data_IF_670051970037
#
_entry.id   IF_670051970037
#
_cell.length_a   1.000
_cell.length_b   1.000
_cell.length_c   1.000
_cell.angle_alpha   90.00
_cell.angle_beta   90.00
_cell.angle_gamma   90.00
#
_symmetry.space_group_name_H-M   'P 1'
#
loop_
_entity.id
_entity.type
_entity.pdbx_description
1 polymer ?
#
# COMPACT_ATOMS: atom_id res chain seq x y z
N UNK A 1 -52.67 -20.23 -46.61
CA UNK A 1 -51.79 -18.88 -45.90
C UNK A 1 -51.47 -18.82 -45.07
N UNK A 2 -50.03 -19.23 -44.78
CA UNK A 2 -49.16 -19.15 -43.30
C UNK A 2 -48.81 -18.12 -42.80
N UNK A 3 -49.18 -17.99 -41.48
CA UNK A 3 -48.85 -16.66 -40.89
C UNK A 3 -47.80 -17.37 -40.07
N UNK A 4 -46.56 -16.56 -40.26
CA UNK A 4 -45.23 -16.41 -39.80
C UNK A 4 -45.59 -15.81 -38.34
N UNK A 5 -45.50 -16.59 -36.96
CA UNK A 5 -44.96 -15.42 -35.93
C UNK A 5 -43.86 -15.13 -35.70
N UNK A 6 -43.61 -13.63 -35.71
CA UNK A 6 -42.22 -13.43 -35.16
C UNK A 6 -42.17 -12.81 -33.41
N UNK A 7 -41.34 -14.38 -32.69
CA UNK A 7 -41.13 -14.67 -31.62
C UNK A 7 -40.19 -12.82 -31.36
N UNK A 8 -40.17 -12.16 -30.85
CA UNK A 8 -39.34 -11.44 -29.95
C UNK A 8 -38.23 -11.58 -29.33
N UNK A 9 -37.26 -11.75 -30.45
CA UNK A 9 -35.52 -12.02 -29.35
C UNK A 9 -35.09 -11.18 -28.02
N UNK A 10 -35.60 -11.94 -27.28
CA UNK A 10 -35.62 -10.76 -25.76
C UNK A 10 -33.91 -11.00 -25.77
N UNK A 11 -33.03 -10.06 -25.99
CA UNK A 11 -31.91 -9.40 -26.20
C UNK A 11 -31.58 -9.26 -23.88
N UNK A 12 -31.44 -10.45 -23.62
CA UNK A 12 -30.81 -10.16 -21.81
C UNK A 12 -29.55 -9.28 -22.10
N UNK A 13 -29.59 -8.15 -22.07
CA UNK A 13 -28.24 -7.46 -21.78
C UNK A 13 -27.96 -7.68 -20.51
N UNK A 14 -26.72 -8.69 -20.01
CA UNK A 14 -26.21 -8.79 -18.63
C UNK A 14 -25.33 -7.44 -19.00
N UNK A 15 -25.43 -6.43 -17.80
CA UNK A 15 -24.54 -5.51 -17.88
C UNK A 15 -23.32 -5.75 -17.22
N UNK A 16 -22.16 -6.35 -17.87
CA UNK A 16 -20.91 -6.12 -17.50
C UNK A 16 -20.57 -4.98 -17.46
N UNK A 17 -20.41 -4.60 -16.11
CA UNK A 17 -20.13 -3.37 -15.73
C UNK A 17 -18.42 -3.77 -15.26
N UNK A 18 -17.98 -3.24 -16.64
CA UNK A 18 -17.04 -2.58 -16.39
C UNK A 18 -16.26 -1.83 -15.60
N UNK A 19 -15.58 -2.57 -14.52
CA UNK A 19 -15.12 -1.44 -13.55
C UNK A 19 -14.03 -0.25 -14.93
N UNK A 20 -14.38 0.80 -14.89
CA UNK A 20 -13.53 1.93 -15.91
C UNK A 20 -12.77 1.94 -14.92
N UNK A 21 -11.31 1.00 -14.71
CA UNK A 21 -10.57 1.76 -14.32
C UNK A 21 -9.92 2.75 -15.44
N UNK A 22 -9.60 4.34 -15.03
CA UNK A 22 -9.05 5.07 -15.40
C UNK A 22 -7.83 5.07 -16.01
N UNK A 23 -7.63 4.99 -17.22
CA UNK A 23 -6.09 4.58 -18.00
C UNK A 23 -5.30 5.40 -17.40
N UNK A 24 -5.06 6.70 -16.98
CA UNK A 24 -5.05 7.66 -17.22
C UNK A 24 -4.34 7.84 -15.60
N UNK A 25 -4.72 7.48 -14.57
CA UNK A 25 -4.56 7.65 -13.45
C UNK A 25 -3.30 6.62 -13.06
N UNK A 26 -1.86 7.87 -13.04
CA UNK A 26 -0.28 6.96 -12.70
C UNK A 26 -0.24 6.38 -11.27
N UNK A 27 -1.33 6.53 -10.42
CA UNK A 27 -1.48 6.18 -9.45
C UNK A 27 -1.88 4.59 -8.97
N UNK A 28 -2.40 3.65 -10.02
CA UNK A 28 -2.85 2.35 -9.85
C UNK A 28 -1.89 1.81 -10.42
N UNK A 29 -1.87 0.28 -9.45
CA UNK A 29 -1.39 -0.99 -9.50
C UNK A 29 -1.93 -2.10 -9.81
N UNK A 30 -2.20 -2.37 -10.87
CA UNK A 30 -3.05 -3.71 -11.06
C UNK A 30 -2.21 -4.76 -11.37
N UNK A 31 -2.55 -5.94 -10.34
CA UNK A 31 -1.82 -7.14 -10.01
C UNK A 31 -2.93 -8.50 -9.77
N UNK A 32 -2.65 -9.12 -10.81
CA UNK A 32 -3.80 -10.42 -10.20
C UNK A 32 -2.43 -11.61 -9.28
N UNK A 33 -2.92 -11.97 -8.28
CA UNK A 33 -2.07 -12.53 -7.43
C UNK A 33 -1.33 -12.12 -6.62
N UNK A 34 -1.35 -11.15 -5.90
CA UNK A 34 -0.58 -10.60 -5.03
C UNK A 34 -1.36 -10.90 -3.37
N UNK A 35 -0.03 -11.67 -2.56
CA UNK A 35 0.16 -12.31 -1.81
C UNK A 35 0.52 -11.20 -1.17
N UNK A 36 1.92 -10.53 -1.35
CA UNK A 36 2.84 -9.51 -0.10
C UNK A 36 2.36 -7.92 -1.48
N UNK A 37 2.37 -7.27 -0.17
CA UNK A 37 3.09 -5.75 -0.67
C UNK A 37 4.27 -5.18 0.61
N UNK A 38 4.82 -4.62 0.10
CA UNK A 38 5.91 -3.74 0.64
C UNK A 38 6.26 -2.37 0.05
N UNK A 39 6.00 -1.73 1.26
CA UNK A 39 6.35 -0.28 1.32
C UNK A 39 7.08 0.31 1.89
N UNK A 40 7.99 1.23 1.24
CA UNK A 40 9.16 1.57 1.10
C UNK A 40 9.48 2.94 1.34
N UNK A 41 9.89 3.94 2.17
CA UNK A 41 9.70 5.08 2.81
C UNK A 41 11.35 5.68 2.74
N UNK A 42 11.57 5.80 1.42
CA UNK A 42 13.07 6.19 0.80
C UNK A 42 13.13 7.35 0.91
N UNK A 43 14.14 8.44 1.64
CA UNK A 43 15.22 9.28 1.98
C UNK A 43 16.46 9.64 1.07
N UNK A 44 16.94 10.52 1.26
CA UNK A 44 18.21 10.71 0.95
C UNK A 44 18.60 12.59 1.89
N UNK A 45 20.25 12.57 1.91
CA UNK A 45 20.49 13.73 2.95
C UNK A 45 20.37 15.08 2.17
N UNK A 46 20.54 14.86 1.08
CA UNK A 46 20.30 16.29 -0.05
C UNK A 46 19.13 16.78 -0.13
N UNK A 47 17.90 16.02 -0.11
CA UNK A 47 16.44 16.66 -0.11
C UNK A 47 15.44 16.01 0.84
N UNK A 48 15.28 14.83 1.34
CA UNK A 48 14.77 14.39 2.68
C UNK A 48 15.36 15.33 4.13
N UNK A 49 16.59 14.65 4.17
CA UNK A 49 17.27 14.91 5.24
C UNK A 49 17.83 13.69 6.19
N UNK A 50 17.70 13.36 7.48
CA UNK A 50 17.90 12.24 8.65
C UNK A 50 16.71 11.45 9.31
N UNK A 51 16.42 10.93 9.38
CA UNK A 51 15.81 9.89 10.97
C UNK A 51 14.54 10.38 10.57
N UNK A 52 14.06 9.93 9.86
CA UNK A 52 12.53 9.88 9.27
C UNK A 52 11.76 8.83 10.58
N UNK A 53 10.80 9.24 10.93
CA UNK A 53 9.97 8.16 11.81
C UNK A 53 8.54 7.99 10.76
N UNK A 54 8.20 6.77 10.54
CA UNK A 54 7.02 5.83 9.64
C UNK A 54 6.34 6.13 11.00
N UNK A 55 5.07 5.78 10.35
CA UNK A 55 3.72 5.13 10.77
C UNK A 55 2.85 4.60 9.44
N UNK A 56 2.56 3.31 9.85
CA UNK A 56 1.39 2.48 8.66
C UNK A 56 0.65 1.96 9.51
N UNK A 57 -0.81 1.91 9.25
CA UNK A 57 -1.91 1.26 9.85
C UNK A 57 -2.60 0.56 8.47
N UNK A 58 -3.80 -0.21 9.00
CA UNK A 58 -5.19 -0.65 8.43
C UNK A 58 -6.05 0.24 9.19
N UNK A 59 -6.44 1.52 8.20
CA UNK A 59 -7.38 2.16 8.56
C UNK A 59 -8.84 1.73 8.40
N UNK A 60 -9.05 0.87 7.43
CA UNK A 60 -10.40 -0.02 6.65
C UNK A 60 -9.91 -1.48 6.71
N UNK A 61 -10.74 -2.49 7.30
CA UNK A 61 -11.55 -2.35 8.58
C UNK A 61 -10.34 -1.33 9.81
N UNK A 62 -10.90 -0.51 10.53
CA UNK A 62 -10.03 0.02 11.36
C UNK A 62 -9.45 -1.33 12.45
N UNK A 63 -8.27 -1.06 12.85
CA UNK A 63 -7.61 -1.74 13.77
C UNK A 63 -6.86 -1.40 14.59
N UNK A 64 -7.12 0.22 14.90
CA UNK A 64 -6.08 0.84 16.16
C UNK A 64 -5.09 1.02 15.85
N UNK A 65 -3.81 0.21 15.85
CA UNK A 65 -2.29 -0.36 15.84
C UNK A 65 -1.77 0.61 14.44
N UNK A 66 -0.72 1.69 14.98
CA UNK A 66 0.17 1.92 13.75
C UNK A 66 1.55 1.46 14.18
N UNK A 67 2.50 0.80 13.17
CA UNK A 67 3.32 0.33 13.04
C UNK A 67 4.49 1.22 12.77
N UNK A 68 5.65 1.20 13.23
CA UNK A 68 6.61 2.24 12.99
C UNK A 68 7.70 2.37 14.70
N UNK A 69 8.21 3.69 14.53
CA UNK A 69 9.25 3.78 15.92
C UNK A 69 8.94 4.52 16.93
N UNK A 70 8.32 3.86 18.23
CA UNK A 70 7.85 4.01 19.39
C UNK A 70 5.74 3.84 19.31
N UNK A 71 6.34 2.98 18.10
CA UNK A 71 4.48 1.96 17.95
C UNK A 71 4.50 0.99 18.29
N UNK A 72 3.74 0.19 17.83
CA UNK A 72 3.90 -1.31 17.17
C UNK A 72 5.33 -1.51 16.64
N UNK A 73 5.63 -3.01 16.16
CA UNK A 73 6.38 -3.54 15.46
C UNK A 73 5.62 -3.84 14.58
N UNK A 74 4.52 -4.88 15.01
CA UNK A 74 3.50 -5.50 13.94
C UNK A 74 2.41 -5.24 14.54
N UNK A 75 1.36 -5.18 13.53
CA UNK A 75 -0.05 -5.93 13.90
C UNK A 75 -0.40 -7.03 12.91
N UNK A 76 -1.00 -7.75 14.20
CA UNK A 76 -1.34 -8.92 13.86
C UNK A 76 -1.00 -10.26 12.75
N UNK A 77 0.26 -9.58 12.48
CA UNK A 77 0.64 -10.70 11.36
C UNK A 77 0.66 -9.97 9.99
N UNK A 78 -0.29 -8.98 10.32
CA UNK A 78 -0.65 -8.33 8.35
C UNK A 78 0.37 -7.01 8.00
N UNK A 79 0.95 -6.34 9.38
CA UNK A 79 1.72 -5.48 8.97
C UNK A 79 2.77 -6.27 9.98
N UNK A 80 4.37 -5.92 9.23
CA UNK A 80 5.18 -5.64 10.06
C UNK A 80 6.42 -4.85 10.00
N UNK A 81 6.99 -3.77 10.13
CA UNK A 81 8.21 -2.73 10.39
C UNK A 81 9.30 -3.16 10.10
N UNK A 82 10.08 -2.98 9.14
CA UNK A 82 11.84 -3.35 9.00
C UNK A 82 12.40 -2.27 9.87
N UNK A 83 12.05 -1.47 10.94
CA UNK A 83 12.81 -1.10 11.96
C UNK A 83 13.27 0.73 11.76
N UNK A 84 13.86 1.07 12.59
CA UNK A 84 14.05 2.47 13.16
C UNK A 84 15.31 2.58 12.24
N UNK A 85 15.64 3.26 11.18
CA UNK A 85 17.16 3.73 9.97
C UNK A 85 16.95 5.09 10.75
N UNK A 86 17.31 5.44 11.71
CA UNK A 86 18.16 7.05 12.28
C UNK A 86 19.14 7.63 11.27
N UNK A 87 19.20 7.08 10.60
CA UNK A 87 20.36 7.62 9.49
C UNK A 87 19.67 8.51 8.39
N UNK A 88 19.87 8.23 6.41
CA UNK A 88 19.60 7.94 5.34
C UNK A 88 19.36 7.00 4.95
N UNK A 89 18.07 6.75 4.04
CA UNK A 89 17.89 5.23 3.71
C UNK A 89 16.66 4.71 3.18
N UNK A 90 16.16 4.06 4.07
CA UNK A 90 14.70 3.80 4.23
C UNK A 90 13.77 2.65 5.53
N UNK A 91 12.86 3.14 5.29
CA UNK A 91 12.22 2.25 6.55
C UNK A 91 11.04 1.68 5.58
N UNK A 92 10.33 0.23 5.85
CA UNK A 92 9.94 -0.39 5.07
C UNK A 92 8.74 -0.98 6.02
N UNK A 93 7.45 -1.04 5.37
CA UNK A 93 6.65 -2.41 6.11
C UNK A 93 6.00 -3.13 4.68
N UNK A 94 6.03 -4.39 5.84
CA UNK A 94 5.33 -5.56 4.77
C UNK A 94 4.38 -5.70 5.03
N UNK A 95 3.54 -6.01 4.41
CA UNK A 95 1.96 -6.22 4.40
C UNK A 95 1.72 -7.64 3.88
N UNK A 96 1.01 -8.26 4.40
CA UNK A 96 0.60 -9.73 4.36
C UNK A 96 -0.79 -9.80 4.02
N UNK A 97 -0.80 -9.31 2.41
CA UNK A 97 -2.50 -8.87 1.73
C UNK A 97 -3.05 -10.25 1.51
N UNK A 98 -2.83 -11.20 1.03
CA UNK A 98 -3.25 -12.70 1.12
C UNK A 98 -3.99 -13.14 2.49
N UNK A 99 -3.39 -12.90 3.54
CA UNK A 99 -3.44 -13.23 5.14
C UNK A 99 -4.81 -12.26 5.51
N UNK A 100 -4.69 -11.23 5.17
CA UNK A 100 -5.82 -9.98 5.34
C UNK A 100 -7.00 -10.50 4.66
N UNK A 101 -6.85 -10.62 3.00
CA UNK A 101 -8.30 -11.24 2.61
C UNK A 101 -8.76 -12.22 2.95
N UNK A 102 -7.78 -13.31 3.25
CA UNK A 102 -7.82 -14.77 3.81
C UNK A 102 -8.99 -14.43 5.31
N UNK A 103 -9.14 -13.90 6.21
CA UNK A 103 -8.83 -13.48 7.79
C UNK A 103 -10.24 -12.45 7.29
N UNK A 104 -10.35 -11.52 6.74
CA UNK A 104 -11.20 -10.72 6.24
C UNK A 104 -12.23 -11.43 5.23
N UNK A 105 -12.56 -12.64 5.20
CA UNK A 105 -13.43 -12.66 4.06
C UNK A 105 -15.18 -12.27 4.20
N UNK A 106 -15.02 -11.54 2.88
CA UNK A 106 -15.83 -10.74 2.22
C UNK A 106 -15.95 -9.40 2.27
N UNK A 107 -14.62 -9.27 2.89
CA UNK A 107 -14.58 -7.78 2.86
C UNK A 107 -14.07 -7.19 1.52
N UNK A 108 -14.27 -6.12 1.14
CA UNK A 108 -14.07 -5.72 -0.25
C UNK A 108 -13.17 -5.03 -0.62
N UNK A 109 -12.15 -4.37 0.19
CA UNK A 109 -10.75 -3.14 0.26
C UNK A 109 -10.39 -3.02 1.33
N UNK A 110 -9.19 -2.80 1.22
CA UNK A 110 -8.40 -2.75 2.51
C UNK A 110 -7.84 -0.88 2.33
N UNK A 111 -7.91 -0.08 3.33
CA UNK A 111 -7.43 0.71 3.20
C UNK A 111 -5.96 1.24 4.46
N UNK A 112 -4.57 1.40 3.64
CA UNK A 112 -3.79 1.10 4.39
C UNK A 112 -3.12 2.56 4.72
N UNK A 113 -2.90 3.27 5.96
CA UNK A 113 -2.49 4.66 5.61
C UNK A 113 -1.27 5.06 5.65
N UNK A 114 -0.35 5.90 6.00
CA UNK A 114 1.10 6.08 5.76
C UNK A 114 1.10 7.45 6.28
N UNK A 115 2.20 8.03 7.57
CA UNK A 115 2.08 8.94 7.68
C UNK A 115 3.65 9.10 7.76
N UNK A 116 4.21 10.04 8.34
CA UNK A 116 5.77 10.06 9.00
C UNK A 116 6.12 11.62 9.19
N UNK A 117 6.99 11.88 10.03
CA UNK A 117 7.39 12.86 10.05
C UNK A 117 9.21 12.43 10.60
N UNK A 118 9.64 13.66 10.61
CA UNK A 118 10.98 14.03 10.44
C UNK A 118 11.47 13.98 12.07
N UNK A 119 12.44 12.94 13.05
CA UNK A 119 12.62 13.13 14.56
C UNK A 119 14.04 14.39 14.02
N UNK A 120 15.15 14.13 13.63
CA UNK A 120 16.00 15.02 13.73
C UNK A 120 15.91 15.62 12.43
N UNK A 121 16.57 15.22 11.27
CA UNK A 121 16.92 17.23 10.30
C UNK A 121 15.68 16.92 9.34
N UNK A 122 14.96 17.55 8.55
CA UNK A 122 14.42 18.10 7.28
C UNK A 122 15.54 18.94 6.74
N UNK A 123 15.04 18.72 4.83
CA UNK A 123 16.26 19.67 4.42
C UNK A 123 14.87 20.12 3.59
N UNK A 124 13.99 19.99 2.74
CA UNK A 124 13.20 19.99 1.98
C UNK A 124 12.20 18.83 2.18
N UNK A 125 12.15 17.57 2.64
CA UNK A 125 11.12 16.54 3.05
C UNK A 125 11.01 15.83 2.07
N UNK A 126 11.50 16.17 1.21
CA UNK A 126 10.55 15.19 -0.17
C UNK A 126 11.02 13.72 -0.14
N UNK A 127 10.25 12.96 -0.36
CA UNK A 127 10.61 11.16 0.45
C UNK A 127 9.93 10.51 -1.06
N UNK A 128 10.49 9.67 -1.53
CA UNK A 128 10.31 8.46 -1.90
C UNK A 128 9.18 7.53 -1.73
N UNK A 129 7.76 7.07 -1.84
CA UNK A 129 7.14 6.22 -1.50
C UNK A 129 7.07 4.72 -2.53
N UNK A 130 7.75 3.68 -1.93
CA UNK A 130 7.68 2.84 -3.25
C UNK A 130 6.95 1.96 -2.67
N UNK A 131 5.99 0.94 -3.90
CA UNK A 131 4.95 0.22 -3.42
C UNK A 131 5.13 -1.44 -4.27
N UNK A 132 5.91 -2.16 -3.35
CA UNK A 132 6.00 -3.15 -4.76
C UNK A 132 5.18 -4.62 -4.39
N UNK A 133 5.02 -5.27 -5.11
CA UNK A 133 3.71 -6.31 -4.88
C UNK A 133 4.70 -7.33 -5.36
N UNK A 134 4.33 -8.83 -4.99
CA UNK A 134 4.33 -9.78 -4.71
C UNK A 134 3.95 -10.99 -4.83
N UNK A 135 3.80 -11.84 -5.72
CA UNK A 135 3.01 -13.73 -5.91
C UNK A 135 4.16 -14.27 -5.19
N UNK A 136 3.43 -15.26 -4.19
CA UNK A 136 4.51 -16.37 -3.75
C UNK A 136 5.65 -16.41 -2.98
N UNK A 137 6.23 -16.98 -2.35
CA UNK A 137 7.41 -17.20 -2.19
C UNK A 137 7.59 -16.76 -0.26
N UNK A 138 8.35 -16.41 0.16
CA UNK A 138 8.60 -16.42 1.37
C UNK A 138 9.47 -14.78 1.67
N UNK A 139 8.69 -13.82 2.49
CA UNK A 139 9.58 -12.68 2.81
C UNK A 139 10.36 -13.01 3.62
N UNK A 140 11.56 -12.33 3.94
CA UNK A 140 12.78 -12.01 4.48
C UNK A 140 13.17 -10.98 5.04
N UNK A 141 13.29 -10.58 5.93
CA UNK A 141 13.69 -9.46 6.42
C UNK A 141 15.31 -9.08 6.16
N UNK A 142 15.73 -7.78 5.71
CA UNK A 142 17.07 -7.45 5.68
C UNK A 142 17.39 -6.12 5.95
N UNK A 143 17.73 -5.85 6.43
CA UNK A 143 17.98 -4.20 7.58
C UNK A 143 16.47 -4.08 8.11
N UNK A 144 16.56 -2.52 7.14
CA UNK A 144 14.84 -1.84 7.13
C UNK A 144 14.34 -2.47 5.84
N UNK A 145 14.80 -3.48 5.29
CA UNK A 145 13.80 -3.81 3.65
C UNK A 145 12.92 -5.36 4.25
N UNK A 146 12.44 -5.74 3.23
CA UNK A 146 11.62 -7.17 2.44
C UNK A 146 12.05 -7.70 1.38
N UNK A 147 12.85 -8.89 1.64
CA UNK A 147 13.13 -9.32 0.50
C UNK A 147 12.37 -10.44 0.43
N UNK A 148 11.49 -10.75 -1.16
CA UNK A 148 10.98 -11.76 -1.43
C UNK A 148 11.93 -12.87 -2.03
N UNK A 149 11.96 -14.26 -1.08
CA UNK A 149 12.83 -15.21 -1.85
C UNK A 149 12.05 -16.37 -2.59
N UNK A 150 12.33 -17.01 -3.48
CA UNK A 150 11.42 -17.85 -4.17
C UNK A 150 9.94 -17.00 -4.47
N UNK A 151 9.35 -16.39 -4.63
CA UNK A 151 8.68 -15.81 -5.35
C UNK A 151 8.82 -15.24 -6.30
N UNK A 152 7.26 -14.00 -7.14
CA UNK A 152 7.66 -13.32 -8.16
C UNK A 152 7.05 -11.77 -8.09
N UNK A 153 8.11 -11.03 -8.17
CA UNK A 153 7.83 -9.33 -8.25
C UNK A 153 7.01 -9.00 -9.47
N UNK A 154 5.65 -8.65 -8.81
CA UNK A 154 4.48 -8.32 -9.84
C UNK A 154 4.87 -7.25 -10.29
N UNK A 155 4.91 -6.18 -10.17
CA UNK A 155 5.94 -4.88 -10.59
C UNK A 155 6.02 -3.80 -9.09
N UNK A 156 5.81 -2.53 -9.62
CA UNK A 156 6.98 -1.37 -8.21
C UNK A 156 5.68 -0.05 -8.89
N UNK A 157 5.48 0.70 -8.19
CA UNK A 157 5.24 1.99 -8.20
C UNK A 157 5.76 3.06 -7.09
N UNK A 158 6.14 3.91 -7.53
CA UNK A 158 6.86 5.21 -6.62
C UNK A 158 5.78 6.11 -6.81
N UNK A 159 5.53 6.97 -5.20
CA UNK A 159 5.11 8.39 -5.41
C UNK A 159 6.20 9.36 -4.67
N UNK A 160 5.60 10.60 -5.04
CA UNK A 160 6.59 11.67 -4.22
C UNK A 160 6.03 12.31 -3.24
N UNK A 161 6.29 11.82 -1.65
CA UNK A 161 5.64 12.67 -0.83
C UNK A 161 6.73 14.33 0.14
N UNK A 162 5.91 15.40 0.13
CA UNK A 162 6.45 16.19 1.02
C UNK A 162 6.45 15.83 3.03
N UNK A 163 6.75 15.17 3.53
CA UNK A 163 6.74 15.39 4.97
C UNK A 163 7.55 16.86 5.85
N UNK A 164 6.63 17.91 6.29
CA UNK A 164 6.93 18.87 6.81
C UNK A 164 7.36 18.52 8.44
N UNK A 165 6.48 17.77 8.91
CA UNK A 165 6.99 17.78 10.66
C UNK A 165 8.05 17.39 10.63
N UNK A 166 8.94 18.27 11.33
CA UNK A 166 10.25 17.84 11.88
C UNK A 166 9.97 18.41 13.74
N UNK A 167 10.44 17.05 14.97
CA UNK A 167 9.74 17.00 15.78
C UNK A 167 10.78 15.86 16.48
N UNK A 168 11.64 16.28 17.61
CA UNK A 168 12.34 14.81 18.00
C UNK A 168 11.78 14.22 18.71
N UNK A 169 9.89 14.13 19.14
CA UNK A 169 9.25 13.54 19.69
C UNK A 169 8.50 12.44 19.02
N UNK A 170 7.58 11.48 19.71
CA UNK A 170 6.67 10.83 19.60
C UNK A 170 5.34 12.01 18.92
N UNK A 171 5.17 11.85 17.77
CA UNK A 171 3.72 12.30 16.96
C UNK A 171 3.55 11.54 16.11
N UNK A 172 2.42 11.84 15.81
CA UNK A 172 1.86 11.15 14.70
C UNK A 172 2.41 11.54 12.96
N UNK A 173 2.39 12.60 13.12
CA UNK A 173 3.46 13.31 11.75
C UNK A 173 2.10 13.78 10.39
N UNK A 174 2.74 13.86 9.35
CA UNK A 174 1.87 14.46 8.38
C UNK A 174 1.14 12.89 7.58
N UNK A 175 0.40 13.11 6.98
CA UNK A 175 -0.53 12.07 6.22
C UNK A 175 0.32 12.46 4.54
N UNK A 176 0.84 10.78 4.45
CA UNK A 176 1.69 10.26 3.04
C UNK A 176 0.95 9.69 2.38
N UNK A 177 -0.36 9.57 2.87
CA UNK A 177 -0.99 8.66 1.61
C UNK A 177 -2.40 7.91 2.03
N UNK A 178 -2.91 7.16 1.44
CA UNK A 178 -3.65 5.65 1.56
C UNK A 178 -3.37 4.84 0.30
N UNK A 179 -2.75 3.47 0.83
CA UNK A 179 -2.77 2.63 -0.24
C UNK A 179 -4.04 1.65 -0.05
N UNK A 180 -5.18 1.80 -1.44
CA UNK A 180 -6.51 0.95 -0.91
C UNK A 180 -6.01 -0.36 -1.99
N UNK A 181 -6.10 -1.23 -1.13
CA UNK A 181 -6.40 -2.75 -1.85
C UNK A 181 -7.53 -3.18 -2.20
N UNK A 182 -8.12 -3.73 -3.34
CA UNK A 182 -9.54 -4.05 -3.88
C UNK A 182 -9.45 -5.57 -3.64
N UNK A 183 -9.97 -6.29 -3.35
CA UNK A 183 -9.80 -7.93 -2.31
C UNK A 183 -10.21 -8.71 -4.17
N UNK A 184 -11.35 -7.96 -4.85
CA UNK A 184 -11.95 -9.24 -5.60
C UNK A 184 -10.93 -8.73 -6.69
N UNK A 185 -10.68 -7.80 -7.12
CA UNK A 185 -9.99 -7.03 -8.44
C UNK A 185 -8.57 -7.39 -8.06
N UNK A 186 -8.10 -7.59 -7.10
CA UNK A 186 -6.53 -7.66 -6.68
C UNK A 186 -5.49 -6.57 -6.69
N UNK A 187 -6.78 -5.34 -7.32
CA UNK A 187 -5.78 -3.79 -7.25
C UNK A 187 -5.18 -2.98 -6.26
N UNK A 188 -4.35 -2.84 -6.31
CA UNK A 188 -3.68 -1.41 -5.14
C UNK A 188 -3.85 -0.06 -6.25
N UNK A 189 -4.81 0.79 -5.38
CA UNK A 189 -4.88 1.79 -5.89
C UNK A 189 -4.18 3.21 -4.93
N UNK A 190 -3.09 4.10 -5.15
CA UNK A 190 -2.94 4.89 -4.42
C UNK A 190 -3.45 6.05 -4.52
N UNK A 191 -3.87 6.75 -3.48
CA UNK A 191 -4.75 8.16 -3.13
C UNK A 191 -3.63 9.01 -2.58
N UNK A 192 -4.16 10.04 -3.41
CA UNK A 192 -3.42 11.38 -2.74
C UNK A 192 -4.07 11.91 -1.54
N UNK A 193 -3.56 12.25 -0.02
CA UNK A 193 -3.76 12.89 0.68
C UNK A 193 -4.71 13.36 0.52
#
# INVERSE_FOLDING_TARGET
MKKVLLLPVILLLLSLQSCEFAEDNPYYITYTGIDYLVIRYYWDSGTGGTDLDTRTAIVDPARNIDVGWARGATDGGFLEWGGDNTGVGYESVLISLRELATRYTGHRKFDIRMRAFWFSTRISGDINIEFTGYDGGRMVKDGYNWINQGGTQLGQATVIRNIVTQVGSNVDGDEAGIARYYVKDEVLEILDP
#
